data_IF_773516026625
#
_entry.id   IF_773516026625
#
_cell.length_a   1.000
_cell.length_b   1.000
_cell.length_c   1.000
_cell.angle_alpha   90.00
_cell.angle_beta   90.00
_cell.angle_gamma   90.00
#
_symmetry.space_group_name_H-M   'P 1'
#
loop_
_entity.id
_entity.type
_entity.pdbx_description
1 polymer ?
#
# COMPACT_ATOMS: atom_id res chain seq x y z
N UNK A 1 -29.44 10.29 -15.28
CA UNK A 1 -29.18 10.41 -13.93
C UNK A 1 -28.10 11.44 -14.14
N UNK A 2 -27.58 11.68 -13.05
CA UNK A 2 -26.33 12.61 -12.60
C UNK A 2 -25.42 11.41 -11.87
N UNK A 3 -24.45 10.64 -12.90
CA UNK A 3 -23.65 9.34 -12.14
C UNK A 3 -22.92 10.34 -11.01
N UNK A 4 -23.04 9.71 -9.60
CA UNK A 4 -22.33 10.57 -8.68
C UNK A 4 -20.93 10.05 -8.73
N UNK A 5 -20.04 10.81 -8.64
CA UNK A 5 -18.44 10.36 -8.63
C UNK A 5 -18.20 9.44 -7.75
N UNK A 6 -17.19 8.25 -8.55
CA UNK A 6 -17.00 6.91 -7.89
C UNK A 6 -16.35 7.08 -7.30
N UNK A 7 -16.82 6.65 -5.65
CA UNK A 7 -16.17 7.07 -4.46
C UNK A 7 -15.31 5.54 -4.02
N UNK A 8 -13.99 5.70 -4.10
CA UNK A 8 -13.04 4.70 -3.40
C UNK A 8 -13.29 4.33 -2.11
N UNK A 9 -12.98 3.01 -1.39
CA UNK A 9 -12.39 2.76 -0.20
C UNK A 9 -11.33 1.96 -0.06
N UNK A 10 -10.39 2.22 0.61
CA UNK A 10 -8.93 1.30 0.87
C UNK A 10 -9.04 0.33 2.15
N UNK A 11 -8.87 -0.84 2.02
CA UNK A 11 -8.95 -1.70 2.76
C UNK A 11 -7.34 -2.09 2.55
N UNK A 12 -6.78 -2.34 4.12
CA UNK A 12 -5.38 -2.83 4.35
C UNK A 12 -5.62 -4.23 4.78
N UNK A 13 -5.15 -5.56 4.30
CA UNK A 13 -5.00 -6.66 4.90
C UNK A 13 -4.27 -7.20 4.95
N UNK A 14 -3.78 -7.88 5.88
CA UNK A 14 -2.80 -8.03 6.23
C UNK A 14 -2.75 -9.49 7.25
N UNK A 15 -1.48 -10.63 7.23
CA UNK A 15 -1.64 -11.24 7.70
C UNK A 15 -0.41 -11.21 9.12
N UNK A 16 -0.80 -11.25 9.99
CA UNK A 16 -0.34 -10.47 11.71
C UNK A 16 0.39 -12.15 12.51
N UNK A 17 0.57 -12.63 11.75
CA UNK A 17 1.91 -14.34 12.28
C UNK A 17 3.06 -12.95 12.02
N UNK A 18 4.10 -13.51 13.02
CA UNK A 18 4.95 -12.83 12.62
C UNK A 18 6.42 -14.15 12.07
N UNK A 19 5.97 -15.61 12.71
CA UNK A 19 7.03 -16.96 11.77
C UNK A 19 8.42 -16.92 12.27
N UNK A 20 8.73 -16.20 13.62
CA UNK A 20 10.16 -15.87 14.32
C UNK A 20 10.51 -14.83 13.50
N UNK A 21 10.30 -13.67 12.36
CA UNK A 21 10.66 -13.25 11.68
C UNK A 21 10.59 -11.73 12.25
N UNK A 22 11.60 -10.78 11.88
CA UNK A 22 12.50 -9.89 12.19
C UNK A 22 11.30 -8.49 11.53
N UNK A 23 10.54 -9.45 10.06
CA UNK A 23 9.73 -8.68 9.14
C UNK A 23 8.78 -8.26 9.47
N UNK A 24 8.05 -8.59 10.74
CA UNK A 24 6.53 -8.11 10.97
C UNK A 24 6.57 -6.94 12.00
N UNK A 25 7.69 -6.47 12.06
CA UNK A 25 7.78 -4.74 12.63
C UNK A 25 8.29 -4.22 11.46
N UNK A 26 9.11 -4.16 10.28
CA UNK A 26 9.03 -3.74 9.27
C UNK A 26 7.40 -3.72 8.56
N UNK A 27 6.89 -4.89 8.26
CA UNK A 27 5.41 -4.75 7.95
C UNK A 27 4.39 -3.43 8.63
N UNK A 28 4.44 -3.50 9.91
CA UNK A 28 3.64 -2.20 10.81
C UNK A 28 4.19 -0.93 10.63
N UNK A 29 5.19 -1.14 10.42
CA UNK A 29 5.78 0.18 9.83
C UNK A 29 5.48 0.90 8.40
N UNK A 30 5.10 -0.09 7.99
CA UNK A 30 4.91 0.28 6.29
C UNK A 30 3.67 0.63 6.27
N UNK A 31 2.67 0.05 6.76
CA UNK A 31 1.60 -0.05 7.15
C UNK A 31 1.22 1.13 7.58
N UNK A 32 1.58 1.79 8.47
CA UNK A 32 1.86 3.41 9.13
C UNK A 32 1.68 4.48 8.27
N UNK A 33 3.14 4.40 7.19
CA UNK A 33 3.48 5.21 6.57
C UNK A 33 2.41 5.35 5.11
N UNK A 34 2.05 4.24 4.72
CA UNK A 34 1.04 3.68 3.97
C UNK A 34 -0.68 4.63 4.54
N UNK A 35 -1.22 4.33 5.51
CA UNK A 35 -1.95 5.33 5.95
C UNK A 35 -1.59 6.66 6.49
N UNK A 36 -0.57 7.09 6.70
CA UNK A 36 -0.34 8.48 6.10
C UNK A 36 -0.19 8.89 4.88
N UNK A 37 0.25 8.36 3.82
CA UNK A 37 0.34 8.85 2.81
C UNK A 37 -1.32 9.05 2.45
N UNK A 38 -2.26 8.23 2.41
CA UNK A 38 -3.37 7.95 2.24
C UNK A 38 -4.48 9.44 2.38
N UNK A 39 -4.08 9.44 3.95
CA UNK A 39 -4.70 10.44 4.86
C UNK A 39 -4.35 11.81 4.15
N UNK A 40 -2.86 11.70 3.76
CA UNK A 40 -2.44 13.10 3.04
C UNK A 40 -2.77 13.18 1.66
N UNK A 41 -2.98 12.86 0.98
CA UNK A 41 -3.25 12.05 -0.67
C UNK A 41 -5.19 12.88 -0.05
N UNK A 42 -5.92 12.62 0.55
CA UNK A 42 -7.36 12.57 1.02
C UNK A 42 -8.20 11.76 -0.90
N UNK A 43 -7.68 10.78 -1.61
CA UNK A 43 -8.16 9.96 -2.92
C UNK A 43 -9.14 8.92 -2.58
N UNK A 44 -9.18 8.39 -1.03
CA UNK A 44 -9.96 7.51 -0.84
C UNK A 44 -11.13 7.78 0.67
N UNK A 45 -12.41 7.71 0.53
CA UNK A 45 -13.26 8.29 1.51
C UNK A 45 -13.18 7.45 2.68
N UNK A 46 -12.65 6.42 2.76
CA UNK A 46 -12.46 5.51 3.93
C UNK A 46 -11.36 4.58 4.06
N UNK A 47 -10.21 4.82 4.99
CA UNK A 47 -9.45 3.46 5.49
C UNK A 47 -9.81 2.53 6.26
N UNK A 48 -9.23 1.38 6.68
CA UNK A 48 -9.60 0.48 7.51
C UNK A 48 -8.43 -0.64 7.13
N UNK A 49 -8.27 -1.42 8.59
CA UNK A 49 -6.97 -2.31 8.37
C UNK A 49 -7.62 -3.47 9.01
N UNK A 50 -7.49 -4.45 8.46
CA UNK A 50 -7.86 -5.76 8.77
C UNK A 50 -6.33 -6.79 8.75
N UNK A 51 -6.46 -7.43 10.33
CA UNK A 51 -5.64 -7.96 10.46
C UNK A 51 -5.79 -9.34 10.70
N UNK A 52 -5.17 -10.28 10.36
CA UNK A 52 -5.74 -11.75 9.90
C UNK A 52 -4.55 -13.09 10.73
N UNK A 53 -4.94 -13.82 11.25
CA UNK A 53 -3.81 -15.56 11.90
C UNK A 53 -4.32 -16.34 11.53
N UNK A 54 -3.71 -17.20 11.73
CA UNK A 54 -3.67 -19.10 11.89
C UNK A 54 -4.41 -18.99 12.92
N UNK A 55 -5.71 -20.28 12.69
CA UNK A 55 -6.01 -20.80 14.07
C UNK A 55 -5.48 -21.28 14.93
N UNK A 56 -4.18 -21.17 15.26
CA UNK A 56 -2.94 -21.39 16.68
C UNK A 56 -3.39 -20.27 18.11
N UNK A 57 -4.14 -18.95 17.02
CA UNK A 57 -4.56 -18.37 18.40
C UNK A 57 -5.98 -18.69 18.89
N UNK A 58 -6.46 -17.89 20.13
CA UNK A 58 -8.11 -17.76 20.55
C UNK A 58 -8.77 -17.24 19.38
N UNK A 59 -9.67 -17.90 18.83
CA UNK A 59 -10.59 -17.19 17.72
C UNK A 59 -10.95 -16.10 17.84
N UNK A 60 -10.95 -14.94 18.71
CA UNK A 60 -11.46 -13.74 18.52
C UNK A 60 -9.90 -13.06 18.30
N UNK A 61 -8.83 -13.17 18.17
CA UNK A 61 -7.52 -13.20 17.67
C UNK A 61 -7.10 -13.64 16.11
N UNK A 62 -8.19 -14.35 15.75
CA UNK A 62 -8.17 -14.67 14.34
C UNK A 62 -8.32 -13.61 13.33
N UNK A 63 -9.04 -12.27 13.69
CA UNK A 63 -9.71 -11.37 12.59
C UNK A 63 -9.56 -10.58 13.69
N UNK A 64 -9.06 -9.45 13.65
CA UNK A 64 -9.21 -8.09 14.07
C UNK A 64 -9.64 -7.09 13.39
N UNK A 65 -9.92 -5.92 13.58
CA UNK A 65 -10.68 -4.99 12.28
C UNK A 65 -10.74 -3.49 13.20
N UNK A 66 -9.98 -2.78 12.20
CA UNK A 66 -10.04 -1.22 13.15
C UNK A 66 -11.12 -0.30 12.96
N UNK A 67 -12.17 -1.02 12.33
CA UNK A 67 -13.13 -0.28 11.51
C UNK A 67 -12.58 0.53 10.44
N UNK A 68 -13.94 2.18 9.89
CA UNK A 68 -13.35 2.81 8.62
C UNK A 68 -13.57 3.99 9.51
N UNK A 69 -12.27 4.53 8.89
CA UNK A 69 -12.30 5.90 8.93
C UNK A 69 -12.43 6.68 7.96
N UNK A 70 -13.11 7.73 7.95
CA UNK A 70 -13.09 8.57 7.30
C UNK A 70 -12.05 9.74 7.30
N UNK A 71 -11.34 9.32 6.35
CA UNK A 71 -10.20 10.66 6.05
C UNK A 71 -10.31 12.16 5.90
N UNK A 72 -11.66 12.34 5.33
CA UNK A 72 -11.72 14.41 5.18
C UNK A 72 -12.96 14.36 6.72
N UNK A 73 -12.79 14.00 7.24
CA UNK A 73 -14.02 14.40 8.58
C UNK A 73 -13.48 13.56 9.87
N UNK A 74 -11.96 13.62 9.85
CA UNK A 74 -11.33 13.14 11.45
C UNK A 74 -11.52 14.07 12.23
N UNK A 75 -12.21 14.27 13.19
CA UNK A 75 -11.86 13.13 14.21
C UNK A 75 -12.86 12.05 14.44
N UNK A 76 -14.03 11.82 14.04
CA UNK A 76 -15.09 10.69 13.93
C UNK A 76 -14.55 9.75 14.13
N UNK A 77 -14.52 8.94 14.99
CA UNK A 77 -14.03 7.77 15.94
C UNK A 77 -14.44 6.09 14.51
N UNK A 78 -13.54 5.83 14.35
CA UNK A 78 -12.47 5.60 14.73
C UNK A 78 -11.45 6.77 13.57
N UNK A 79 -10.73 7.38 14.10
CA UNK A 79 -9.90 8.34 13.70
C UNK A 79 -8.58 8.02 13.45
N UNK A 80 -8.32 8.89 12.44
CA UNK A 80 -6.53 8.55 11.90
C UNK A 80 -5.98 8.09 12.95
N UNK A 81 -5.61 8.36 13.92
CA UNK A 81 -5.05 8.37 15.07
C UNK A 81 -5.16 7.01 16.01
N UNK A 82 -6.29 6.35 15.61
CA UNK A 82 -7.05 4.70 16.19
C UNK A 82 -6.56 3.77 15.55
N UNK A 83 -6.93 4.35 13.80
CA UNK A 83 -6.05 3.06 13.51
C UNK A 83 -4.58 2.80 13.13
N UNK A 84 -4.11 4.53 13.64
CA UNK A 84 -2.57 3.89 13.39
C UNK A 84 -2.17 3.46 15.01
N UNK A 85 -3.01 3.62 15.56
CA UNK A 85 -2.64 2.68 17.55
C UNK A 85 -3.08 1.55 17.08
N UNK A 86 -4.21 1.23 16.76
CA UNK A 86 -4.54 -0.21 16.33
C UNK A 86 -3.43 -0.88 15.51
N UNK A 87 -2.49 -0.60 14.74
CA UNK A 87 -1.90 -1.09 13.84
C UNK A 87 -0.69 -1.34 14.75
N UNK A 88 -0.46 0.12 15.63
CA UNK A 88 0.56 -0.30 16.21
C UNK A 88 0.72 -1.43 18.25
N UNK A 89 -0.64 -1.40 18.27
CA UNK A 89 -0.75 -2.14 19.59
C UNK A 89 -0.85 -3.57 19.05
N UNK A 90 -1.15 -3.88 17.85
CA UNK A 90 -1.33 -5.52 17.00
C UNK A 90 -0.26 -6.13 17.89
N UNK A 91 -0.69 -7.17 18.42
CA UNK A 91 -0.15 -8.30 18.71
C UNK A 91 0.05 -9.69 17.20
N UNK A 92 1.42 -9.84 17.23
CA UNK A 92 1.79 -10.69 16.06
C UNK A 92 2.29 -11.85 16.44
N UNK A 93 1.73 -13.04 17.00
CA UNK A 93 2.45 -14.12 17.80
C UNK A 93 3.11 -15.15 16.40
N UNK A 94 4.18 -15.91 17.19
CA UNK A 94 4.64 -16.53 15.96
C UNK A 94 3.94 -17.70 16.65
N UNK A 95 3.95 -18.54 15.73
CA UNK A 95 3.30 -19.94 14.89
C UNK A 95 4.29 -20.68 14.37
N UNK A 96 5.73 -20.67 14.58
CA UNK A 96 6.34 -21.46 13.71
C UNK A 96 6.46 -22.87 14.83
N UNK A 97 5.75 -22.90 15.78
CA UNK A 97 5.81 -24.16 16.34
C UNK A 97 4.47 -24.89 15.49
N UNK A 98 3.49 -24.45 15.26
CA UNK A 98 2.87 -25.15 14.33
C UNK A 98 2.63 -25.85 13.47
N UNK A 99 4.27 -25.94 12.78
CA UNK A 99 4.37 -26.45 11.53
C UNK A 99 3.11 -25.67 10.25
N UNK A 100 2.33 -24.55 10.04
CA UNK A 100 1.50 -24.70 9.16
C UNK A 100 2.33 -23.82 8.13
N UNK A 101 2.25 -24.21 7.16
CA UNK A 101 2.91 -23.78 5.46
C UNK A 101 1.83 -22.48 5.48
N UNK A 102 0.77 -22.43 5.49
CA UNK A 102 -0.49 -22.05 4.75
C UNK A 102 -1.56 -20.54 6.28
N UNK A 103 -2.22 -20.03 5.22
CA UNK A 103 -2.32 -18.59 6.05
C UNK A 103 -4.22 -18.50 6.20
N UNK A 104 -4.75 -17.77 7.04
CA UNK A 104 -6.05 -17.89 7.11
C UNK A 104 -6.57 -16.61 6.07
N UNK A 105 -6.02 -16.88 4.66
CA UNK A 105 -7.22 -15.67 3.91
C UNK A 105 -8.21 -15.72 3.33
N UNK A 106 -8.42 -16.65 3.53
CA UNK A 106 -10.01 -16.87 3.09
C UNK A 106 -10.84 -16.57 4.14
N UNK A 107 -10.81 -16.55 5.28
CA UNK A 107 -11.48 -15.90 6.87
C UNK A 107 -11.36 -14.52 6.60
N UNK A 108 -9.67 -14.03 6.05
CA UNK A 108 -9.72 -12.56 6.62
C UNK A 108 -10.38 -11.95 4.86
N UNK A 109 -10.92 -12.76 3.77
CA UNK A 109 -11.09 -12.03 2.57
C UNK A 109 -12.78 -11.87 2.89
N UNK A 110 -13.46 -12.81 3.41
CA UNK A 110 -14.54 -13.09 3.78
C UNK A 110 -15.12 -12.08 4.97
N UNK A 111 -14.19 -11.35 6.05
CA UNK A 111 -14.45 -10.79 6.92
C UNK A 111 -14.48 -8.97 5.90
N UNK A 112 -13.32 -9.23 5.14
CA UNK A 112 -13.04 -7.89 3.94
C UNK A 112 -14.52 -7.96 3.35
N UNK A 113 -15.20 -8.38 2.82
CA UNK A 113 -16.30 -8.78 1.98
C UNK A 113 -17.67 -8.20 2.86
N UNK A 114 -17.53 -8.82 3.89
CA UNK A 114 -18.67 -8.50 4.62
C UNK A 114 -18.67 -7.05 5.21
N UNK A 115 -17.45 -6.22 5.06
CA UNK A 115 -17.19 -4.81 5.98
C UNK A 115 -17.82 -4.24 4.46
N UNK A 116 -16.89 -4.41 3.18
CA UNK A 116 -17.35 -3.84 2.03
C UNK A 116 -18.36 -2.65 1.44
N UNK A 117 -18.75 -1.90 1.19
CA UNK A 117 -20.02 -1.24 0.20
C UNK A 117 -19.73 -1.92 -1.24
N UNK A 118 -21.05 -1.39 -2.00
CA UNK A 118 -21.16 -2.24 -3.00
C UNK A 118 -20.33 -1.16 -4.33
N UNK A 119 -20.15 0.65 -3.87
CA UNK A 119 -19.01 0.86 -4.70
C UNK A 119 -17.66 0.71 -5.20
N UNK A 120 -17.33 0.15 -4.48
CA UNK A 120 -15.93 -0.97 -4.78
C UNK A 120 -15.11 -0.65 -3.72
N UNK A 121 -14.16 -1.29 -3.27
CA UNK A 121 -13.06 -1.43 -2.43
C UNK A 121 -11.79 -1.67 -2.86
N UNK A 122 -10.57 -0.87 -2.93
CA UNK A 122 -9.46 -1.12 -3.35
C UNK A 122 -8.93 -2.23 -2.20
N UNK A 123 -8.31 -3.57 -2.09
CA UNK A 123 -7.83 -4.20 -1.29
C UNK A 123 -6.13 -4.80 -1.37
N UNK A 124 -5.47 -3.75 -0.23
CA UNK A 124 -3.81 -4.29 -0.11
C UNK A 124 -3.77 -5.20 0.87
N UNK A 125 -3.51 -6.26 -0.15
CA UNK A 125 -3.34 -8.10 0.54
C UNK A 125 -1.51 -8.10 0.72
N UNK A 126 -1.44 -8.15 1.75
CA UNK A 126 -0.06 -8.81 2.78
C UNK A 126 0.08 -9.65 2.69
N UNK A 127 0.38 -11.02 2.65
CA UNK A 127 0.79 -12.14 2.63
C UNK A 127 2.27 -12.98 3.08
N UNK A 128 2.37 -13.58 4.12
CA UNK A 128 3.94 -14.09 4.57
C UNK A 128 3.68 -15.65 4.08
N UNK A 129 2.61 -16.23 3.87
CA UNK A 129 2.40 -17.82 3.53
C UNK A 129 1.33 -17.76 2.19
N UNK A 130 1.07 -18.98 1.61
CA UNK A 130 0.32 -18.89 0.56
C UNK A 130 -1.18 -19.47 1.73
N UNK A 131 -2.78 -19.18 1.00
CA UNK A 131 -3.76 -19.66 1.66
C UNK A 131 -4.02 -20.98 2.06
N UNK A 132 -4.58 -21.49 3.01
CA UNK A 132 -5.00 -22.61 3.65
C UNK A 132 -5.83 -23.44 2.64
N UNK A 133 -5.57 -24.76 1.65
CA UNK A 133 -6.22 -25.67 1.37
C UNK A 133 -5.77 -26.81 1.83
N UNK A 134 -6.58 -27.84 1.90
CA UNK A 134 -7.20 -29.31 2.03
C UNK A 134 -5.51 -29.83 1.91
N UNK A 135 -5.07 -29.89 1.09
CA UNK A 135 -3.73 -30.75 1.19
C UNK A 135 -2.47 -30.30 1.54
N UNK A 136 -2.57 -29.01 2.30
CA UNK A 136 -1.69 -28.28 2.74
C UNK A 136 -2.03 -27.66 4.12
N UNK A 137 -2.85 -26.85 4.50
CA UNK A 137 -3.24 -26.59 5.74
C UNK A 137 -3.74 -27.51 6.93
N UNK A 138 -3.85 -28.82 6.85
CA UNK A 138 -4.38 -29.39 8.11
C UNK A 138 -5.22 -28.82 8.71
N UNK A 139 -5.08 -28.93 10.38
CA UNK A 139 -6.16 -28.85 11.19
C UNK A 139 -6.63 -27.39 11.24
N UNK A 140 -5.35 -26.84 10.84
CA UNK A 140 -5.82 -25.18 10.62
C UNK A 140 -6.72 -24.88 9.42
N UNK A 141 -6.60 -25.42 8.49
CA UNK A 141 -7.93 -25.57 7.45
C UNK A 141 -9.30 -26.39 8.03
N UNK A 142 -8.85 -27.20 8.91
CA UNK A 142 -10.23 -27.85 9.48
C UNK A 142 -11.06 -26.72 10.24
N UNK A 143 -9.84 -25.95 10.75
CA UNK A 143 -10.59 -24.75 11.79
C UNK A 143 -11.19 -23.70 10.98
N UNK A 144 -10.72 -22.96 9.91
CA UNK A 144 -11.18 -22.41 8.84
C UNK A 144 -12.13 -22.60 8.00
N UNK A 145 -12.44 -23.34 7.59
CA UNK A 145 -13.72 -24.27 7.63
C UNK A 145 -15.18 -24.36 8.33
N UNK A 146 -15.07 -24.72 8.90
CA UNK A 146 -15.89 -24.69 10.24
C UNK A 146 -15.98 -22.95 10.98
N UNK A 147 -15.04 -22.21 11.05
CA UNK A 147 -15.28 -21.03 10.99
C UNK A 147 -15.95 -20.40 9.83
N UNK A 148 -15.46 -20.56 8.88
CA UNK A 148 -16.30 -20.06 7.80
C UNK A 148 -18.16 -20.20 7.29
N UNK A 149 -18.16 -21.65 7.75
CA UNK A 149 -19.66 -22.12 7.86
C UNK A 149 -20.15 -21.52 8.77
N UNK A 150 -19.64 -21.32 10.87
CA UNK A 150 -20.44 -21.11 11.31
C UNK A 150 -19.93 -19.63 12.25
N UNK A 151 -18.70 -18.95 11.89
CA UNK A 151 -17.95 -17.87 13.14
C UNK A 151 -18.39 -16.57 12.52
N UNK A 152 -19.52 -16.15 12.11
CA UNK A 152 -20.55 -15.05 12.28
C UNK A 152 -19.95 -14.56 10.81
N UNK A 153 -19.18 -14.66 9.59
CA UNK A 153 -19.05 -14.27 8.96
C UNK A 153 -20.28 -13.99 7.97
N UNK A 154 -21.41 -14.88 7.84
CA UNK A 154 -22.42 -14.90 7.17
C UNK A 154 -22.71 -15.63 6.17
N UNK A 155 -23.13 -14.99 4.88
CA UNK A 155 -23.49 -15.89 3.69
C UNK A 155 -21.54 -15.79 2.98
N UNK A 156 -20.93 -14.39 3.35
CA UNK A 156 -19.39 -14.54 2.94
C UNK A 156 -18.85 -15.62 2.98
N UNK A 157 -18.65 -15.53 4.85
CA UNK A 157 -18.23 -17.16 5.36
C UNK A 157 -18.27 -18.14 4.40
N UNK A 158 -19.67 -18.66 4.15
CA UNK A 158 -20.01 -19.63 3.05
C UNK A 158 -19.54 -20.04 1.66
N UNK A 159 -19.39 -18.76 0.84
CA UNK A 159 -19.04 -18.31 -0.19
C UNK A 159 -17.47 -18.55 -0.53
N UNK A 160 -16.81 -17.74 0.64
CA UNK A 160 -15.42 -18.07 0.97
C UNK A 160 -14.34 -19.40 1.30
N UNK A 161 -15.19 -20.88 1.47
CA UNK A 161 -14.85 -21.72 2.06
C UNK A 161 -13.96 -21.97 0.80
N UNK A 162 -14.69 -22.02 -0.63
CA UNK A 162 -13.89 -22.07 -1.70
C UNK A 162 -13.42 -20.66 -2.29
N UNK A 163 -11.94 -20.92 -2.42
CA UNK A 163 -11.35 -20.03 -2.99
C UNK A 163 -11.61 -18.86 -4.61
N UNK A 164 -12.20 -19.51 -5.74
CA UNK A 164 -13.22 -19.36 -6.21
C UNK A 164 -13.92 -19.35 -6.24
N UNK A 165 -15.01 -19.33 -5.39
CA UNK A 165 -16.59 -18.74 -5.41
C UNK A 165 -16.40 -16.97 -4.98
N UNK A 166 -15.05 -17.14 -3.52
CA UNK A 166 -14.78 -16.22 -2.98
C UNK A 166 -14.31 -14.81 -3.87
N UNK A 167 -13.26 -15.05 -5.02
CA UNK A 167 -12.81 -14.15 -5.74
C UNK A 167 -13.94 -14.07 -6.91
N UNK A 168 -14.81 -14.97 -7.45
CA UNK A 168 -15.55 -14.50 -8.18
C UNK A 168 -16.41 -13.39 -7.72
N UNK A 169 -17.27 -13.71 -6.88
CA UNK A 169 -17.76 -12.69 -5.99
C UNK A 169 -16.89 -11.08 -5.82
N UNK A 170 -15.91 -11.00 -5.25
CA UNK A 170 -15.39 -10.05 -5.43
C UNK A 170 -14.64 -9.02 -6.67
N UNK A 171 -14.39 -10.12 -7.82
CA UNK A 171 -14.50 -9.66 -9.18
C UNK A 171 -15.75 -9.34 -9.84
N UNK A 172 -16.83 -9.35 -8.78
CA UNK A 172 -18.38 -9.22 -9.74
C UNK A 172 -18.64 -9.85 -10.16
N UNK A 173 -18.13 -11.04 -10.50
CA UNK A 173 -19.20 -11.84 -11.73
C UNK A 173 -20.21 -12.55 -10.74
N UNK A 174 -21.14 -12.50 -11.19
CA UNK A 174 -22.56 -12.94 -11.03
C UNK A 174 -23.65 -11.86 -10.63
N UNK A 175 -23.41 -10.58 -11.07
CA UNK A 175 -23.83 -9.60 -10.52
C UNK A 175 -23.79 -9.13 -8.78
N UNK A 176 -22.90 -9.93 -8.42
CA UNK A 176 -22.59 -9.24 -6.77
C UNK A 176 -22.30 -7.90 -6.36
N UNK A 177 -23.11 -7.21 -6.01
CA UNK A 177 -22.79 -5.70 -6.02
C UNK A 177 -21.72 -4.98 -5.29
N UNK A 178 -21.02 -6.00 -4.07
CA UNK A 178 -19.80 -5.80 -3.62
C UNK A 178 -18.40 -6.36 -4.63
N UNK A 179 -18.15 -5.03 -4.92
CA UNK A 179 -16.57 -5.58 -5.60
C UNK A 179 -15.54 -5.05 -5.65
N UNK A 180 -14.10 -5.57 -5.52
CA UNK A 180 -12.54 -4.88 -4.50
C UNK A 180 -11.68 -5.52 -6.50
N UNK A 181 -10.84 -4.77 -6.26
CA UNK A 181 -9.30 -4.93 -7.14
C UNK A 181 -8.47 -4.97 -5.64
N UNK A 182 -7.70 -6.47 -6.11
CA UNK A 182 -6.92 -6.98 -4.87
C UNK A 182 -5.55 -6.88 -5.61
N UNK A 183 -5.02 -6.06 -4.49
CA UNK A 183 -3.38 -6.09 -4.74
C UNK A 183 -2.50 -6.90 -4.08
N UNK A 184 -2.01 -7.97 -4.59
CA UNK A 184 -1.36 -9.36 -3.42
C UNK A 184 -0.16 -8.90 -3.46
N UNK A 185 0.59 -8.93 -2.43
CA UNK A 185 1.50 -8.81 -1.73
C UNK A 185 2.22 -10.25 -1.28
N UNK A 186 2.99 -10.78 -1.85
CA UNK A 186 3.97 -11.90 -1.13
C UNK A 186 5.21 -11.35 -0.27
N UNK A 187 5.50 -11.51 0.40
CA UNK A 187 5.95 -10.81 1.38
C UNK A 187 7.65 -12.35 1.45
N UNK A 188 8.65 -12.20 1.44
CA UNK A 188 9.93 -13.21 1.87
C UNK A 188 11.37 -12.10 1.94
N UNK A 189 11.93 -12.97 2.33
CA UNK A 189 13.47 -12.81 2.42
C UNK A 189 13.84 -12.50 0.21
N UNK A 190 15.53 -11.86 0.18
CA UNK A 190 15.95 -11.08 -0.80
C UNK A 190 16.02 -12.83 -1.87
N UNK A 191 16.74 -13.47 -1.45
CA UNK A 191 17.12 -14.55 -2.07
C UNK A 191 15.81 -15.65 -2.31
N UNK A 192 14.52 -15.52 -2.07
CA UNK A 192 13.89 -16.53 -2.36
C UNK A 192 12.56 -15.46 -3.51
N UNK A 193 13.14 -14.47 -3.34
CA UNK A 193 12.18 -13.63 -4.02
C UNK A 193 10.98 -14.26 -5.51
N UNK A 194 11.70 -15.07 -6.27
CA UNK A 194 11.77 -15.39 -7.70
C UNK A 194 11.68 -16.48 -7.47
N UNK A 195 11.16 -17.49 -5.90
CA UNK A 195 11.06 -18.84 -5.68
C UNK A 195 9.93 -19.19 -5.12
N UNK A 196 9.45 -20.32 -5.55
CA UNK A 196 8.41 -20.72 -5.20
C UNK A 196 6.92 -19.84 -5.56
N UNK A 197 6.86 -19.69 -6.82
CA UNK A 197 5.76 -18.73 -7.33
C UNK A 197 4.79 -19.40 -7.73
N UNK A 198 4.71 -20.91 -7.48
CA UNK A 198 3.30 -21.77 -7.70
C UNK A 198 2.36 -21.78 -6.60
N UNK A 199 3.48 -21.27 -5.33
CA UNK A 199 2.71 -21.69 -3.67
C UNK A 199 1.79 -20.19 -3.62
N UNK A 200 2.22 -19.06 -4.55
CA UNK A 200 1.39 -17.58 -4.18
C UNK A 200 0.69 -17.16 -5.34
N UNK A 201 0.23 -18.71 -6.00
CA UNK A 201 -0.78 -18.38 -7.41
C UNK A 201 -1.70 -18.09 -6.79
N UNK A 202 -2.58 -18.74 -5.76
CA UNK A 202 -3.87 -18.46 -5.67
C UNK A 202 -4.33 -16.86 -5.40
N UNK A 203 -3.13 -16.69 -4.46
CA UNK A 203 -2.87 -14.76 -4.85
C UNK A 203 -3.18 -14.30 -5.98
N UNK A 204 -2.36 -14.54 -7.40
CA UNK A 204 -1.93 -14.60 -8.66
C UNK A 204 -3.64 -14.69 -9.27
N UNK A 205 -3.89 -15.83 -9.41
CA UNK A 205 -5.88 -15.98 -9.48
C UNK A 205 -6.82 -15.17 -9.20
N UNK A 206 -6.62 -14.87 -7.59
CA UNK A 206 -7.36 -13.53 -7.19
C UNK A 206 -7.14 -12.06 -7.46
N UNK A 207 -6.08 -11.66 -7.77
CA UNK A 207 -5.75 -10.15 -8.09
C UNK A 207 -5.56 -10.17 -9.59
N UNK A 208 -5.57 -11.01 -10.60
CA UNK A 208 -5.62 -10.65 -11.83
C UNK A 208 -7.49 -10.89 -12.20
N UNK A 209 -7.75 -11.88 -11.56
CA UNK A 209 -9.56 -11.65 -11.99
C UNK A 209 -10.42 -10.57 -11.24
N UNK A 210 -10.09 -10.22 -10.38
CA UNK A 210 -10.05 -8.56 -9.49
C UNK A 210 -9.67 -7.46 -10.32
N UNK A 211 -8.79 -7.49 -11.61
CA UNK A 211 -8.24 -6.34 -12.17
C UNK A 211 -7.00 -5.61 -11.62
N UNK A 212 -6.72 -6.37 -10.65
CA UNK A 212 -5.07 -6.06 -9.95
C UNK A 212 -3.91 -6.71 -10.06
N UNK A 213 -2.74 -6.71 -9.12
CA UNK A 213 -1.76 -7.62 -10.15
C UNK A 213 -1.34 -8.74 -8.25
N UNK A 214 -0.57 -9.20 -8.30
CA UNK A 214 0.76 -9.88 -7.48
C UNK A 214 1.70 -9.38 -7.66
N UNK A 215 3.02 -9.14 -6.42
CA UNK A 215 4.26 -8.28 -6.32
C UNK A 215 4.56 -9.19 -5.21
N UNK A 216 5.95 -9.61 -5.60
CA UNK A 216 7.47 -10.39 -4.40
C UNK A 216 7.93 -8.63 -3.83
N UNK A 217 7.92 -8.90 -2.92
CA UNK A 217 8.90 -8.04 -2.24
C UNK A 217 9.86 -8.06 -0.60
N UNK A 218 10.63 -7.76 -0.63
CA UNK A 218 11.54 -8.12 0.88
C UNK A 218 10.17 -7.49 1.83
N UNK A 219 10.97 -7.89 3.18
CA UNK A 219 10.39 -7.55 4.58
C UNK A 219 11.20 -6.17 5.00
N UNK A 220 10.46 -5.31 3.99
CA UNK A 220 11.79 -3.85 4.46
C UNK A 220 10.30 -2.91 4.59
N UNK A 221 9.99 -2.21 5.57
CA UNK A 221 9.10 -1.00 5.56
C UNK A 221 9.39 0.04 4.56
N UNK A 222 10.59 0.43 4.41
CA UNK A 222 10.87 1.07 3.34
C UNK A 222 10.57 0.73 1.48
N UNK A 223 10.60 -0.78 1.49
CA UNK A 223 10.25 -1.00 0.50
C UNK A 223 8.90 -1.23 0.47
N UNK A 224 8.12 -1.98 0.91
CA UNK A 224 6.77 -2.25 1.04
C UNK A 224 6.25 -0.77 1.14
N UNK A 225 6.38 0.27 1.68
CA UNK A 225 5.72 1.60 2.01
C UNK A 225 5.99 2.14 0.43
N UNK A 226 7.59 2.00 -0.30
CA UNK A 226 7.45 2.99 -1.50
C UNK A 226 7.07 2.37 -3.03
N UNK A 227 6.73 0.85 -3.09
CA UNK A 227 6.00 -0.33 -3.66
C UNK A 227 4.71 0.30 -3.74
N UNK A 228 4.26 0.25 -2.44
CA UNK A 228 2.43 0.60 -2.33
C UNK A 228 2.26 1.97 -2.53
N UNK A 229 2.94 2.84 -1.70
CA UNK A 229 2.93 4.32 -2.74
C UNK A 229 2.67 4.93 -3.71
N UNK A 230 3.59 4.08 -4.25
CA UNK A 230 4.18 4.47 -5.70
C UNK A 230 2.80 4.03 -6.85
N UNK A 231 2.32 2.72 -6.64
CA UNK A 231 1.59 1.77 -6.75
C UNK A 231 0.45 2.59 -6.55
N UNK A 232 -0.16 2.98 -5.49
CA UNK A 232 -1.29 4.16 -5.56
C UNK A 232 -0.93 5.07 -6.31
N UNK A 233 -0.02 6.16 -6.35
CA UNK A 233 0.16 7.37 -6.98
C UNK A 233 0.18 6.64 -8.72
N UNK A 234 0.53 5.87 -9.17
CA UNK A 234 0.18 5.45 -10.30
C UNK A 234 -1.18 5.19 -10.33
N UNK A 235 -1.76 4.36 -9.67
CA UNK A 235 -3.51 4.36 -10.37
C UNK A 235 -4.35 5.35 -10.01
N UNK A 236 -3.83 6.54 -9.41
CA UNK A 236 -4.15 7.95 -9.49
C UNK A 236 -3.93 9.05 -10.36
N UNK A 237 -3.38 8.45 -11.12
CA UNK A 237 -2.47 9.04 -12.43
C UNK A 237 -1.23 10.36 -12.22
N UNK A 238 -1.03 10.38 -10.82
CA UNK A 238 -0.15 11.60 -10.03
C UNK A 238 0.84 12.14 -11.15
N UNK A 239 1.06 13.55 -10.67
CA UNK A 239 2.00 13.92 -11.81
C UNK A 239 3.18 13.79 -11.50
N UNK A 240 4.37 13.77 -12.37
CA UNK A 240 5.45 13.40 -12.57
C UNK A 240 6.24 12.07 -11.97
N UNK A 241 7.33 12.09 -11.57
CA UNK A 241 7.86 10.74 -11.70
C UNK A 241 7.42 9.89 -10.22
N UNK A 242 7.12 8.31 -10.32
CA UNK A 242 7.36 7.67 -9.34
C UNK A 242 8.02 6.79 -9.26
N UNK A 243 8.98 6.64 -8.06
CA UNK A 243 10.36 5.69 -7.66
C UNK A 243 10.02 4.61 -7.37
N UNK A 244 9.98 3.68 -8.48
CA UNK A 244 8.87 1.91 -7.65
C UNK A 244 10.43 1.21 -7.14
N UNK A 245 10.19 0.75 -5.70
CA UNK A 245 11.64 0.38 -5.20
C UNK A 245 12.11 -1.07 -6.45
N UNK A 246 12.84 -1.90 -6.41
CA UNK A 246 12.77 -3.29 -6.90
C UNK A 246 12.55 -4.19 -6.24
N UNK A 247 11.45 -4.93 -6.76
CA UNK A 247 10.42 -5.72 -6.75
C UNK A 247 10.28 -7.17 -7.59
N UNK A 248 9.53 -7.76 -7.45
CA UNK A 248 8.98 -8.51 -8.54
C UNK A 248 7.80 -8.64 -8.63
N UNK A 249 7.18 -7.92 -9.99
CA UNK A 249 5.75 -8.24 -10.37
C UNK A 249 5.41 -9.45 -10.79
N UNK A 250 4.57 -10.55 -10.34
CA UNK A 250 3.98 -11.74 -11.31
C UNK A 250 3.02 -11.33 -12.40
N UNK A 251 2.89 -11.79 -13.68
CA UNK A 251 1.49 -12.09 -14.40
C UNK A 251 1.86 -13.24 -15.31
N UNK A 252 0.42 -14.22 -15.57
CA UNK A 252 0.44 -14.72 -16.71
C UNK A 252 0.70 -14.07 -17.83
N UNK A 253 1.11 -15.11 -18.36
CA UNK A 253 1.16 -14.89 -19.98
C UNK A 253 0.13 -15.12 -21.01
N UNK A 254 -0.72 -16.02 -20.36
CA UNK A 254 -2.03 -16.23 -21.11
C UNK A 254 -3.24 -15.88 -20.04
N UNK A 255 -4.23 -15.09 -20.68
CA UNK A 255 -5.22 -15.04 -19.48
C UNK A 255 -5.83 -15.61 -18.81
N UNK A 256 -6.11 -15.81 -17.75
CA UNK A 256 -6.51 -17.12 -16.52
C UNK A 256 -7.94 -17.43 -16.63
N UNK A 257 -8.62 -15.91 -17.05
CA UNK A 257 -10.04 -16.39 -17.79
C UNK A 257 -10.25 -17.34 -18.80
N UNK A 258 -9.40 -17.73 -19.86
CA UNK A 258 -9.78 -18.36 -20.73
C UNK A 258 -9.82 -20.39 -20.13
N UNK A 259 -9.70 -20.47 -18.93
CA UNK A 259 -9.12 -21.55 -18.36
C UNK A 259 -10.86 -21.87 -17.77
N UNK A 260 -11.78 -22.66 -18.71
CA UNK A 260 -13.37 -22.69 -18.23
C UNK A 260 -13.37 -24.39 -17.02
N UNK A 261 -12.03 -24.32 -16.91
CA UNK A 261 -12.23 -25.77 -15.85
C UNK A 261 -10.94 -25.92 -14.14
N UNK A 262 -11.14 -24.46 -13.59
CA UNK A 262 -10.56 -24.35 -12.65
C UNK A 262 -10.92 -24.79 -11.43
N UNK A 263 -10.29 -24.91 -10.48
CA UNK A 263 -10.60 -26.12 -9.06
C UNK A 263 -9.58 -25.71 -8.06
N UNK A 264 -10.06 -25.71 -6.70
CA UNK A 264 -9.01 -25.57 -5.95
C UNK A 264 -7.93 -26.76 -5.85
N UNK A 265 -8.40 -27.89 -6.18
CA UNK A 265 -7.96 -28.96 -6.44
C UNK A 265 -6.15 -29.08 -7.42
N UNK A 266 -6.66 -27.72 -8.35
CA UNK A 266 -6.03 -27.69 -9.27
C UNK A 266 -5.07 -26.76 -9.32
N UNK A 267 -5.41 -25.75 -8.34
CA UNK A 267 -4.68 -24.24 -8.51
C UNK A 267 -3.46 -24.40 -8.48
N UNK A 268 -2.51 -25.05 -8.15
CA UNK A 268 -0.96 -25.39 -7.93
C UNK A 268 -0.72 -25.83 -9.87
N UNK A 269 -1.91 -26.70 -10.29
CA UNK A 269 -1.27 -27.06 -11.74
C UNK A 269 -1.77 -25.56 -12.97
N UNK A 270 -2.87 -24.99 -12.27
CA UNK A 270 -3.35 -24.28 -13.23
C UNK A 270 -2.51 -22.97 -13.11
N UNK A 271 -1.59 -22.92 -12.33
CA UNK A 271 -0.93 -21.28 -11.78
C UNK A 271 0.51 -21.48 -10.95
N UNK A 272 0.79 -22.83 -10.99
CA UNK A 272 2.36 -23.02 -10.43
C UNK A 272 3.26 -24.08 -11.14
N UNK A 273 2.37 -25.18 -11.65
CA UNK A 273 3.57 -26.42 -12.00
C UNK A 273 3.83 -26.33 -13.56
N UNK A 274 2.59 -25.40 -14.19
CA UNK A 274 3.47 -25.42 -15.50
C UNK A 274 3.80 -23.86 -15.58
N UNK A 275 4.98 -23.61 -14.97
CA UNK A 275 6.15 -22.35 -14.99
C UNK A 275 5.80 -21.57 -16.69
N UNK A 276 5.76 -22.23 -17.46
CA UNK A 276 5.66 -21.75 -19.15
C UNK A 276 4.36 -21.00 -19.26
N UNK A 277 3.41 -20.30 -18.27
CA UNK A 277 2.38 -19.52 -18.69
C UNK A 277 2.45 -18.12 -17.81
N UNK A 278 3.72 -18.45 -16.88
CA UNK A 278 4.01 -17.39 -15.82
C UNK A 278 5.28 -16.47 -15.96
N UNK A 279 5.10 -14.95 -16.25
CA UNK A 279 6.16 -13.66 -16.07
C UNK A 279 6.55 -13.54 -14.67
N UNK A 280 8.12 -13.45 -14.44
CA UNK A 280 8.40 -12.52 -13.16
C UNK A 280 9.30 -11.98 -13.91
N UNK A 281 8.67 -10.14 -13.61
CA UNK A 281 9.56 -9.16 -14.24
C UNK A 281 9.80 -8.39 -13.26
N UNK A 282 11.27 -8.12 -13.30
CA UNK A 282 11.33 -7.04 -11.70
C UNK A 282 11.12 -5.31 -12.42
N UNK A 283 10.56 -4.86 -11.49
CA UNK A 283 9.75 -3.76 -11.25
C UNK A 283 10.96 -2.17 -11.57
N UNK A 284 11.89 -2.61 -11.61
CA UNK A 284 12.69 -1.59 -12.47
C UNK A 284 12.49 -1.51 -14.14
N UNK A 285 12.05 -2.89 -14.53
CA UNK A 285 11.82 -2.81 -16.31
C UNK A 285 10.53 -2.73 -16.36
N UNK A 286 9.96 -2.51 -15.83
CA UNK A 286 8.46 -1.88 -16.03
C UNK A 286 8.24 -1.04 -16.59
N UNK A 287 7.28 -0.46 -17.67
CA UNK A 287 7.52 0.95 -17.91
C UNK A 287 6.11 1.31 -17.15
N UNK A 288 6.02 2.59 -16.43
CA UNK A 288 5.26 3.42 -15.78
C UNK A 288 3.43 2.54 -16.44
N UNK A 289 3.55 2.33 -17.38
CA UNK A 289 1.79 2.48 -18.25
C UNK A 289 1.71 0.76 -17.43
N UNK A 290 2.68 0.01 -17.15
CA UNK A 290 2.86 -1.74 -16.59
C UNK A 290 2.04 -1.44 -15.69
N UNK A 291 1.77 -0.69 -14.49
CA UNK A 291 2.09 -0.82 -13.30
C UNK A 291 0.04 -0.31 -13.12
N UNK A 292 -0.05 -0.18 -14.24
CA UNK A 292 -1.85 0.96 -14.27
C UNK A 292 -2.58 -0.58 -14.01
N UNK A 293 -3.64 -0.31 -12.71
CA UNK A 293 -4.68 -1.20 -12.63
C UNK A 293 -6.42 -0.20 -12.66
N UNK A 294 -6.86 -1.30 -13.53
CA UNK A 294 -8.14 -0.76 -13.96
C UNK A 294 -8.83 -1.01 -12.59
N UNK A 295 -10.08 0.12 -12.22
CA UNK A 295 -10.74 -0.20 -11.43
C UNK A 295 -11.98 0.46 -11.70
N UNK A 296 -12.65 -0.58 -12.21
CA UNK A 296 -14.25 -0.38 -12.54
C UNK A 296 -14.35 0.57 -14.19
N UNK A 297 -15.25 1.16 -14.37
CA UNK A 297 -15.15 1.54 -15.34
C UNK A 297 -14.32 3.40 -15.79
N UNK A 298 -13.64 3.52 -14.34
CA UNK A 298 -12.92 4.90 -14.45
C UNK A 298 -11.68 3.67 -14.99
N UNK A 299 -10.92 3.24 -15.95
CA UNK A 299 -9.85 3.23 -15.81
C UNK A 299 -9.00 4.81 -16.30
N UNK A 300 -7.94 4.85 -16.21
CA UNK A 300 -7.21 5.83 -16.52
C UNK A 300 -7.17 6.67 -18.01
N UNK A 301 -7.70 5.91 -19.11
CA UNK A 301 -7.53 5.57 -20.07
C UNK A 301 -8.25 6.58 -20.61
N UNK A 302 -8.86 7.41 -19.88
CA UNK A 302 -9.44 8.80 -20.03
C UNK A 302 -7.53 9.65 -20.05
N UNK A 303 -7.03 10.03 -21.58
CA UNK A 303 -5.62 10.91 -21.43
C UNK A 303 -6.32 12.22 -21.36
N UNK A 304 -7.54 12.46 -20.89
CA UNK A 304 -7.94 13.92 -20.66
C UNK A 304 -7.20 14.26 -18.83
N UNK A 305 -6.19 14.49 -18.69
CA UNK A 305 -5.78 15.24 -17.17
C UNK A 305 -6.21 14.56 -16.42
N UNK A 306 -5.04 14.24 -15.93
CA UNK A 306 -5.01 13.67 -14.43
C UNK A 306 -5.46 14.44 -13.43
N UNK A 307 -6.87 13.91 -12.85
CA UNK A 307 -7.46 14.75 -11.72
C UNK A 307 -6.67 14.87 -10.19
N UNK A 308 -5.51 14.09 -10.17
CA UNK A 308 -4.93 13.98 -9.23
C UNK A 308 -3.28 14.62 -8.90
N UNK A 309 -3.23 15.83 -9.31
CA UNK A 309 -1.84 16.77 -9.48
C UNK A 309 -1.73 17.32 -8.36
N UNK A 310 -0.27 17.45 -7.89
CA UNK A 310 0.64 18.40 -6.78
C UNK A 310 0.00 19.31 -6.95
N UNK A 311 -0.59 19.86 -8.11
CA UNK A 311 -1.09 21.09 -8.27
C UNK A 311 -2.67 21.45 -7.84
N UNK A 312 -3.54 20.59 -8.02
CA UNK A 312 -4.98 20.46 -7.48
C UNK A 312 -4.53 20.30 -6.10
N UNK A 313 -4.53 18.93 -5.36
CA UNK A 313 -4.33 18.84 -3.98
C UNK A 313 -4.02 20.17 -3.23
N UNK A 314 -2.40 20.78 -3.95
CA UNK A 314 -2.26 22.41 -2.65
C UNK A 314 -3.48 23.08 -3.09
N UNK A 315 -4.25 23.34 -3.82
CA UNK A 315 -5.19 24.41 -4.05
C UNK A 315 -6.28 23.74 -3.47
N UNK A 316 -6.50 22.67 -3.29
CA UNK A 316 -7.79 21.62 -2.25
C UNK A 316 -7.18 22.26 -0.84
N UNK A 317 -6.29 22.18 -0.30
CA UNK A 317 -5.60 22.56 0.71
C UNK A 317 -5.91 24.22 1.13
N UNK A 318 -5.58 25.01 0.33
CA UNK A 318 -5.73 25.97 0.48
C UNK A 318 -7.18 26.91 0.36
N UNK A 319 -8.15 26.33 -0.63
CA UNK A 319 -9.76 26.75 -0.59
C UNK A 319 -10.85 25.84 0.34
N UNK A 320 -9.84 24.61 1.22
CA UNK A 320 -11.20 24.60 2.16
C UNK A 320 -11.18 25.19 3.52
N UNK A 321 -11.73 25.01 4.35
CA UNK A 321 -11.95 24.81 6.27
C UNK A 321 -10.93 25.19 6.77
N UNK A 322 -10.45 25.78 7.62
CA UNK A 322 -9.69 25.84 8.80
C UNK A 322 -9.27 24.25 9.72
N UNK A 323 -10.71 23.72 9.62
CA UNK A 323 -10.49 22.20 10.28
C UNK A 323 -9.95 21.32 9.29
N UNK A 324 -10.42 21.45 8.07
CA UNK A 324 -9.43 20.65 7.14
C UNK A 324 -7.93 20.82 7.20
N UNK A 325 -7.34 22.32 7.06
CA UNK A 325 -6.17 22.47 7.09
C UNK A 325 -5.45 21.97 8.19
N UNK A 326 -6.35 21.95 9.63
CA UNK A 326 -5.52 21.64 10.77
C UNK A 326 -5.33 20.03 10.84
N UNK A 327 -6.09 19.56 10.20
CA UNK A 327 -6.07 18.16 10.04
C UNK A 327 -4.87 17.70 8.95
N UNK A 328 -4.68 18.10 7.88
CA UNK A 328 -3.52 18.08 6.78
C UNK A 328 -2.19 18.44 7.69
N UNK A 329 -2.16 19.48 8.62
CA UNK A 329 -1.22 19.97 9.23
C UNK A 329 -0.71 18.65 10.44
N UNK A 330 -1.79 18.68 10.98
CA UNK A 330 -1.93 17.10 12.14
C UNK A 330 -1.09 15.94 11.06
N UNK A 331 -1.42 15.62 10.48
CA UNK A 331 -0.84 14.43 9.29
C UNK A 331 0.86 14.33 9.16
N UNK A 332 0.91 15.97 8.30
CA UNK A 332 2.29 16.62 8.58
C UNK A 332 3.28 16.21 9.30
N UNK A 333 2.98 17.05 10.33
CA UNK A 333 3.91 16.86 11.77
C UNK A 333 3.97 15.29 12.39
N UNK A 334 3.12 14.71 12.13
CA UNK A 334 2.93 13.15 11.93
C UNK A 334 4.62 12.32 11.28
N UNK A 335 3.84 12.69 9.82
CA UNK A 335 5.16 11.81 9.23
C UNK A 335 6.08 12.75 9.36
N UNK A 336 6.71 13.98 9.35
CA UNK A 336 7.71 14.61 9.71
C UNK A 336 8.88 13.96 11.07
N UNK A 337 7.74 13.32 12.23
CA UNK A 337 8.09 12.47 13.44
C UNK A 337 8.18 10.76 12.81
N UNK A 338 7.67 10.40 12.07
CA UNK A 338 7.67 9.29 11.89
C UNK A 338 8.44 8.75 11.19
N UNK A 339 8.47 9.39 9.41
CA UNK A 339 9.66 8.79 8.40
C UNK A 339 9.16 10.28 7.30
N UNK A 340 10.18 11.12 7.46
CA UNK A 340 10.38 12.43 6.87
C UNK A 340 10.69 12.20 4.82
N UNK A 341 10.72 10.88 5.23
CA UNK A 341 11.18 10.44 3.81
C UNK A 341 9.91 10.39 2.89
N UNK A 342 8.95 9.75 3.34
CA UNK A 342 7.34 10.26 2.85
C UNK A 342 7.10 11.40 1.56
N UNK A 343 7.31 12.40 2.29
CA UNK A 343 7.11 13.78 1.89
C UNK A 343 8.18 13.78 0.93
N UNK A 344 9.29 13.33 0.68
CA UNK A 344 10.12 13.37 -0.37
C UNK A 344 10.03 12.67 -1.64
N UNK A 345 9.32 11.42 -1.49
CA UNK A 345 9.06 10.45 -2.42
C UNK A 345 8.27 11.15 -3.46
N UNK A 346 7.27 11.91 -3.48
CA UNK A 346 6.54 12.36 -4.94
C UNK A 346 6.50 13.86 -4.90
N UNK A 347 6.02 14.89 -5.96
CA UNK A 347 5.76 15.71 -6.02
C UNK A 347 4.95 16.62 -5.71
N UNK A 348 3.94 15.49 -5.09
CA UNK A 348 2.54 16.30 -4.59
C UNK A 348 2.52 16.07 -2.88
N UNK A 349 3.23 15.31 -2.25
CA UNK A 349 3.97 15.79 -1.25
C UNK A 349 4.60 16.83 -1.39
N UNK A 350 5.32 17.43 -2.29
CA UNK A 350 6.82 18.75 -1.77
C UNK A 350 5.61 19.52 -2.39
N UNK A 351 4.84 20.00 -2.81
CA UNK A 351 3.73 20.99 -2.97
C UNK A 351 2.67 21.09 -1.76
N UNK A 352 2.18 20.52 -1.21
CA UNK A 352 1.18 20.45 -0.38
C UNK A 352 1.58 20.28 0.57
N UNK A 353 2.91 20.31 1.20
CA UNK A 353 3.78 20.46 1.47
C UNK A 353 4.19 22.42 2.10
N UNK A 354 4.35 22.42 1.01
CA UNK A 354 4.91 24.23 0.52
C UNK A 354 3.25 24.72 0.81
N UNK A 355 2.51 24.56 0.16
CA UNK A 355 1.10 25.04 0.72
C UNK A 355 1.33 25.25 2.04
N UNK A 356 0.75 24.22 2.92
CA UNK A 356 1.26 24.52 4.52
C UNK A 356 1.79 25.14 5.01
N UNK A 357 3.45 25.02 4.76
CA UNK A 357 4.93 25.90 5.36
C UNK A 357 4.43 27.53 4.95
N UNK A 358 3.23 27.73 3.98
CA UNK A 358 3.21 29.21 3.50
C UNK A 358 1.90 29.77 3.80
N UNK A 359 0.86 29.22 4.72
CA UNK A 359 -0.36 29.88 5.41
C UNK A 359 0.36 29.71 6.39
N UNK A 360 -0.05 31.45 6.47
CA UNK A 360 0.22 32.22 7.50
C UNK A 360 -0.74 32.03 8.93
N UNK A 361 -1.96 31.31 8.88
CA UNK A 361 -3.27 31.32 9.73
C UNK A 361 -2.94 29.89 10.67
N UNK A 362 -1.78 29.17 10.37
CA UNK A 362 -1.41 28.23 11.07
C UNK A 362 0.07 28.38 11.98
N UNK A 363 0.35 27.28 12.99
CA UNK A 363 1.49 27.43 13.36
C UNK A 363 2.88 27.19 13.03
N UNK A 364 2.75 26.95 11.62
CA UNK A 364 3.27 26.62 10.86
C UNK A 364 5.13 26.37 10.77
N UNK A 365 5.47 27.61 11.12
CA UNK A 365 6.68 27.76 11.40
C UNK A 365 7.64 26.57 12.08
N UNK A 366 7.22 25.74 13.19
CA UNK A 366 7.99 24.79 13.64
C UNK A 366 8.22 23.80 12.67
N UNK A 367 7.45 23.20 11.64
CA UNK A 367 7.12 22.18 10.79
C UNK A 367 8.33 22.53 10.15
N UNK A 368 8.83 23.38 9.61
CA UNK A 368 10.19 23.71 8.66
C UNK A 368 11.40 22.70 9.69
N UNK A 369 11.67 24.11 11.16
CA UNK A 369 12.47 23.36 11.74
C UNK A 369 12.63 21.79 12.09
N UNK A 370 11.05 21.53 12.54
CA UNK A 370 11.50 19.99 12.61
C UNK A 370 11.53 18.83 11.36
N UNK A 371 11.25 19.45 10.17
CA UNK A 371 11.80 18.68 8.80
C UNK A 371 13.14 18.52 8.32
N UNK A 372 13.71 19.63 8.73
CA UNK A 372 15.09 19.84 8.64
C UNK A 372 15.87 19.10 9.66
N UNK A 373 15.50 19.38 10.89
CA UNK A 373 16.18 18.31 11.95
C UNK A 373 15.94 16.86 11.88
N UNK A 374 14.87 16.08 11.47
CA UNK A 374 14.22 14.95 11.07
C UNK A 374 15.22 14.48 9.77
N UNK A 375 15.15 15.16 8.73
CA UNK A 375 15.83 14.69 7.42
C UNK A 375 17.15 14.41 7.56
N UNK A 376 17.81 14.75 8.51
CA UNK A 376 19.49 14.86 8.85
C UNK A 376 19.51 13.48 9.69
N UNK A 377 18.27 13.11 10.16
CA UNK A 377 18.15 12.03 11.47
C UNK A 377 17.58 10.06 10.20
N UNK A 378 17.82 10.35 9.12
CA UNK A 378 16.94 9.37 8.31
C UNK A 378 18.21 8.43 8.17
N UNK A 379 18.00 7.22 8.52
CA UNK A 379 18.98 6.11 8.42
C UNK A 379 19.40 5.97 7.13
N UNK A 380 18.35 5.57 6.16
CA UNK A 380 18.77 5.13 4.69
C UNK A 380 19.81 6.26 3.93
N UNK A 381 20.80 5.68 3.75
CA UNK A 381 21.58 6.79 2.88
C UNK A 381 21.14 7.28 1.23
N UNK A 382 20.16 6.65 0.44
CA UNK A 382 19.24 6.93 -0.13
C UNK A 382 18.56 7.96 0.01
N UNK A 383 17.57 7.81 0.83
CA UNK A 383 16.36 8.41 1.68
C UNK A 383 16.75 9.75 1.85
N UNK A 384 17.98 9.77 2.45
CA UNK A 384 18.74 10.78 3.38
C UNK A 384 19.00 12.09 2.09
N UNK A 385 20.07 11.39 1.26
CA UNK A 385 20.35 12.04 -0.07
C UNK A 385 18.78 12.38 -0.62
N UNK A 386 18.13 11.91 -1.11
CA UNK A 386 16.46 12.30 -1.82
C UNK A 386 16.21 13.55 -1.11
N UNK A 387 15.60 13.20 -0.09
CA UNK A 387 15.45 14.51 1.11
C UNK A 387 16.01 15.40 1.31
N UNK A 388 16.75 15.08 1.25
CA UNK A 388 18.10 16.66 1.42
C UNK A 388 18.17 17.20 0.14
N UNK A 389 18.45 16.88 -0.81
CA UNK A 389 17.72 17.37 -2.65
C UNK A 389 16.80 17.64 -2.31
N UNK A 390 15.39 17.22 -2.41
CA UNK A 390 13.71 17.73 -2.30
C UNK A 390 14.33 19.07 -1.32
N UNK A 391 14.94 18.88 -0.36
CA UNK A 391 14.49 20.33 0.66
C UNK A 391 15.00 21.76 -0.25
N UNK A 392 16.45 21.12 -0.50
CA UNK A 392 17.24 22.38 -1.65
C UNK A 392 16.59 22.41 -2.55
N UNK A 393 16.07 21.73 -3.39
CA UNK A 393 15.44 22.25 -4.57
C UNK A 393 13.78 23.14 -4.61
N UNK A 394 13.03 22.48 -3.85
CA UNK A 394 11.75 23.01 -3.62
C UNK A 394 11.55 24.11 -2.55
N UNK A 395 12.01 24.10 -1.67
CA UNK A 395 11.85 25.43 -0.44
C UNK A 395 12.20 26.80 -1.37
N UNK A 396 11.40 27.69 -0.68
CA UNK A 396 11.59 29.08 -1.37
C UNK A 396 13.20 29.55 -1.03
N UNK A 397 13.88 30.64 -1.42
CA UNK A 397 15.29 30.99 -1.13
C UNK A 397 15.17 31.85 0.00
N UNK A 398 14.22 32.56 0.34
CA UNK A 398 13.57 32.97 1.70
C UNK A 398 13.80 32.39 2.79
N UNK A 399 13.18 31.40 2.63
CA UNK A 399 13.37 29.68 3.55
C UNK A 399 14.54 28.49 4.12
N UNK A 400 15.53 29.67 2.88
CA UNK A 400 16.65 28.40 3.24
C UNK A 400 17.63 29.02 3.53
N UNK A 401 17.59 30.40 3.97
CA UNK A 401 18.10 31.49 4.39
C UNK A 401 18.38 31.32 6.06
N UNK A 402 18.80 30.18 6.76
CA UNK A 402 19.64 30.04 7.80
C UNK A 402 20.86 29.13 7.52
N UNK A 403 21.77 29.55 6.15
CA UNK A 403 23.24 28.96 6.44
C UNK A 403 24.30 29.97 6.01
N UNK A 404 25.35 30.21 7.30
CA UNK A 404 26.44 30.50 7.31
C UNK A 404 27.34 30.11 8.46
N UNK A 405 27.02 29.52 9.27
CA UNK A 405 27.47 29.65 11.10
C UNK A 405 28.38 28.13 11.40
N UNK A 406 27.92 27.26 10.86
CA UNK A 406 28.39 25.65 11.31
C UNK A 406 28.39 24.34 10.53
N UNK A 407 28.77 25.24 8.86
CA UNK A 407 29.57 24.19 8.09
C UNK A 407 30.74 24.58 7.43
N UNK A 408 31.76 24.13 8.61
CA UNK A 408 33.27 24.82 7.89
C UNK A 408 34.23 23.57 8.99
N UNK A 409 33.69 21.92 8.17
CA UNK A 409 34.74 21.14 9.41
C UNK A 409 35.00 19.76 8.21
N UNK A 410 35.73 20.35 7.10
CA UNK A 410 36.01 18.87 6.14
C UNK A 410 36.76 19.95 5.19
N UNK A 411 38.09 20.19 4.84
CA UNK A 411 38.09 20.28 3.67
C UNK A 411 39.60 19.59 3.38
N UNK A 412 39.22 18.55 2.14
CA UNK A 412 40.33 17.73 1.65
C UNK A 412 39.70 17.64 0.22
N UNK A 413 40.55 17.46 -0.86
CA UNK A 413 40.93 18.12 -1.95
C UNK A 413 40.19 16.73 -2.70
N UNK A 414 39.03 17.09 -3.13
CA UNK A 414 39.17 16.05 -5.13
C UNK A 414 38.77 17.06 -6.24
N UNK A 415 39.77 17.39 -7.18
CA UNK A 415 40.05 18.69 -7.73
C UNK A 415 39.51 17.66 -9.84
N UNK A 416 39.21 18.84 -10.82
CA UNK A 416 38.86 18.04 -11.77
C UNK A 416 37.95 17.11 -12.21
N UNK A 417 36.84 16.73 -13.10
CA UNK A 417 36.82 17.16 -14.14
C UNK A 417 35.33 17.66 -14.48
N UNK A 418 35.10 18.04 -15.78
CA UNK A 418 35.19 18.47 -16.68
C UNK A 418 34.25 20.15 -17.74
N UNK A 419 34.10 20.64 -18.34
CA UNK A 419 33.97 21.86 -18.40
C UNK A 419 32.21 22.50 -18.76
N UNK A 420 32.06 23.74 -18.44
CA UNK A 420 30.25 24.48 -18.77
C UNK A 420 30.76 25.26 -20.40
N UNK A 421 30.17 24.72 -21.59
CA UNK A 421 29.73 25.69 -22.54
C UNK A 421 28.69 26.40 -22.25
N UNK A 422 28.72 28.01 -22.70
CA UNK A 422 27.36 28.56 -22.59
C UNK A 422 27.22 28.61 -24.20
N UNK A 423 26.08 29.98 -24.47
CA UNK A 423 25.43 30.31 -25.95
C UNK A 423 24.25 29.08 -25.84
N UNK A 424 23.11 29.68 -26.26
CA UNK A 424 22.46 30.81 -26.90
C UNK A 424 21.86 31.57 -25.75
N UNK A 425 22.09 33.00 -26.07
CA UNK A 425 20.70 34.04 -26.68
C UNK A 425 20.45 34.30 -27.94
N UNK A 426 19.02 33.85 -28.32
CA UNK A 426 18.42 35.22 -29.23
C UNK A 426 17.00 34.44 -29.00
#
# INVERSE_FOLDING_TARGET
MSDQPQVHDLMIVFDAVSGGSEGVGELKTAIQDIINFVSLADCFERIGVLAYRNYACTAEKVIEWSGWCYTSCDPSPPSTDDILKFVQDLEMPDDSEDNSYGASSKTALAKACQEMRTNGTIILLYNHAPPLFEHIGGHHYDSEQVSLSFGGYGEAGRIFQNWFNGTNVLSGFGQDPKKAVVLSFGLGSVDNLSDGIGEWSPYLWLSTTTGGNLYRTTYSSRVISRLTIGLLLIWMGADGNVDIPESFRITYTLAPTDFFTAEESNLELFCGINCNNLECVNTLNIPRIGFRVPYGGISNNDEGVSNFTSRALARKYTSRSQHYKNVIAKHIDRIIRTNVSVIAIHPLFGRLFAAVCLDRNGNNGSLLGKTRAQADQIPDAGDKRQTQAWWRSRMPSSMRLNRRSKWRGSKTLIQTCLPIDPVFKL
#
